data_IF_134438006504
#
_entry.id   IF_134438006504
#
_cell.length_a   1.000
_cell.length_b   1.000
_cell.length_c   1.000
_cell.angle_alpha   90.00
_cell.angle_beta   90.00
_cell.angle_gamma   90.00
#
_symmetry.space_group_name_H-M   'P 1'
#
loop_
_entity.id
_entity.type
_entity.pdbx_description
1 polymer ?
#
# COMPACT_ATOMS: atom_id res chain seq x y z
N UNK A 1 34.02 -19.33 13.17
CA UNK A 1 33.21 -18.88 11.88
C UNK A 1 31.14 -19.22 12.35
N UNK A 2 30.69 -18.48 12.53
CA UNK A 2 29.23 -18.29 13.09
C UNK A 2 28.10 -18.66 11.81
N UNK A 3 27.29 -19.57 11.76
CA UNK A 3 26.75 -19.30 10.13
C UNK A 3 25.60 -18.73 10.25
N UNK A 4 25.75 -18.39 9.01
CA UNK A 4 24.31 -16.79 8.67
C UNK A 4 23.65 -17.56 8.24
N UNK A 5 22.66 -18.11 9.63
CA UNK A 5 21.29 -18.11 9.62
C UNK A 5 20.74 -16.81 8.52
N UNK A 6 20.19 -17.91 7.54
CA UNK A 6 19.45 -17.81 6.05
C UNK A 6 18.05 -16.91 6.84
N UNK A 7 18.11 -15.56 6.68
CA UNK A 7 16.81 -15.05 6.74
C UNK A 7 16.02 -15.15 6.20
N UNK A 8 15.39 -16.25 5.65
CA UNK A 8 14.16 -16.83 5.30
C UNK A 8 13.26 -17.07 6.08
N UNK A 9 12.83 -15.47 7.31
CA UNK A 9 12.03 -15.43 8.03
C UNK A 9 10.92 -15.39 6.91
N UNK A 10 9.99 -16.82 6.56
CA UNK A 10 8.94 -17.08 5.68
C UNK A 10 7.23 -16.98 6.95
N UNK A 11 7.43 -15.09 7.31
CA UNK A 11 6.49 -14.69 7.91
C UNK A 11 5.50 -14.29 7.49
N UNK A 12 5.57 -14.16 6.28
CA UNK A 12 4.72 -13.51 5.05
C UNK A 12 3.96 -14.96 3.86
N UNK A 13 4.46 -16.52 4.07
CA UNK A 13 4.44 -17.58 3.31
C UNK A 13 2.76 -17.78 3.29
N UNK A 14 2.06 -17.70 2.40
CA UNK A 14 0.14 -18.06 1.97
C UNK A 14 -0.16 -17.02 2.36
N UNK A 15 0.00 -15.88 2.69
CA UNK A 15 -0.71 -14.49 2.56
C UNK A 15 -1.18 -13.65 1.65
N UNK A 16 -2.30 -12.90 1.43
CA UNK A 16 -2.62 -12.06 0.33
C UNK A 16 -2.25 -10.64 1.15
N UNK A 17 -1.55 -9.90 0.03
CA UNK A 17 -1.32 -8.80 0.52
C UNK A 17 -1.72 -7.68 -0.60
N UNK A 18 -2.83 -6.71 -0.17
CA UNK A 18 -2.97 -5.61 -0.86
C UNK A 18 -1.76 -4.14 -0.92
N UNK A 19 -1.56 -3.49 -1.68
CA UNK A 19 -0.33 -2.82 -1.85
C UNK A 19 -1.18 -1.11 -2.20
N UNK A 20 -1.26 -0.34 -1.77
CA UNK A 20 -1.99 0.84 -2.70
C UNK A 20 -0.69 1.68 -2.68
N UNK A 21 -0.53 2.57 -4.08
CA UNK A 21 0.47 3.48 -4.24
C UNK A 21 1.68 2.58 -4.96
N UNK A 22 1.20 1.18 -5.40
CA UNK A 22 1.85 0.39 -6.03
C UNK A 22 2.85 -0.22 -7.15
N UNK A 23 2.53 1.13 -7.84
CA UNK A 23 2.93 1.27 -8.96
C UNK A 23 4.48 1.95 -9.11
N UNK A 24 5.13 2.78 -8.21
CA UNK A 24 6.17 3.00 -8.37
C UNK A 24 6.59 3.21 -6.47
N UNK A 25 7.81 3.85 -6.63
CA UNK A 25 8.55 3.54 -5.38
C UNK A 25 8.66 3.08 -3.94
N UNK A 26 7.86 3.37 -2.77
CA UNK A 26 8.16 2.29 -1.77
C UNK A 26 7.33 1.62 -2.24
N UNK A 27 5.80 1.65 -2.80
CA UNK A 27 4.32 0.80 -2.87
C UNK A 27 5.19 -0.53 -3.80
N UNK A 28 5.86 -0.20 -5.23
CA UNK A 28 6.43 -1.00 -5.76
C UNK A 28 7.46 -1.81 -4.85
N UNK A 29 8.47 -1.46 -4.24
CA UNK A 29 9.83 -2.06 -3.87
C UNK A 29 8.85 -3.14 -2.65
N UNK A 30 7.63 -2.45 -2.14
CA UNK A 30 7.05 -3.21 -0.86
C UNK A 30 6.64 -4.49 -1.82
N UNK A 31 5.47 -4.36 -2.92
CA UNK A 31 4.98 -5.12 -3.45
C UNK A 31 6.10 -6.58 -3.96
N UNK A 32 7.29 -5.84 -4.51
CA UNK A 32 8.34 -7.27 -5.22
C UNK A 32 8.74 -7.39 -3.55
N UNK A 33 9.03 -7.20 -2.70
CA UNK A 33 9.61 -7.83 -1.93
C UNK A 33 8.74 -9.01 -1.08
N UNK A 34 7.51 -8.40 -0.97
CA UNK A 34 6.49 -9.27 -0.21
C UNK A 34 6.29 -10.43 -1.21
N UNK A 35 6.33 -10.47 -3.05
CA UNK A 35 6.64 -11.50 -3.45
C UNK A 35 7.55 -12.18 -3.23
N UNK A 36 8.52 -11.58 -2.96
CA UNK A 36 10.03 -12.09 -2.90
C UNK A 36 9.94 -13.39 -1.61
N UNK A 37 9.24 -12.41 -0.14
CA UNK A 37 8.99 -13.39 0.87
C UNK A 37 7.82 -14.63 1.31
N UNK A 38 7.57 -14.82 -0.10
CA UNK A 38 6.20 -15.80 -0.25
C UNK A 38 4.85 -15.69 -0.36
N UNK A 39 4.64 -14.28 0.16
CA UNK A 39 3.17 -14.35 -0.02
C UNK A 39 2.52 -14.72 -1.17
N UNK A 40 1.36 -15.43 -1.12
CA UNK A 40 0.36 -16.12 -2.03
C UNK A 40 0.43 -15.14 -3.05
N UNK A 41 0.23 -13.67 -3.00
CA UNK A 41 -0.45 -12.88 -3.88
C UNK A 41 -0.24 -11.40 -3.04
N UNK A 42 0.05 -10.89 -4.32
CA UNK A 42 -0.18 -9.23 -3.85
C UNK A 42 -1.04 -8.67 -5.30
N UNK A 43 -1.70 -8.10 -4.57
CA UNK A 43 -2.90 -7.31 -5.24
C UNK A 43 -2.22 -5.91 -5.54
N UNK A 44 -1.67 -5.13 -6.26
CA UNK A 44 -1.18 -3.88 -6.80
C UNK A 44 -2.26 -3.09 -7.00
N UNK A 45 -2.81 -1.74 -6.15
CA UNK A 45 -3.55 -0.65 -6.67
C UNK A 45 -2.83 0.32 -6.56
N UNK A 46 -3.40 1.16 -7.56
CA UNK A 46 -2.29 2.18 -8.23
C UNK A 46 -3.88 3.17 -9.08
N UNK A 47 -3.75 4.15 -8.96
CA UNK A 47 -4.37 5.41 -10.31
C UNK A 47 -3.34 5.35 -12.00
N UNK A 48 -2.20 4.89 -11.75
CA UNK A 48 -1.26 4.95 -12.72
C UNK A 48 -1.40 3.34 -13.33
N UNK A 49 -2.36 3.09 -14.47
CA UNK A 49 -2.37 1.57 -15.27
C UNK A 49 -1.63 1.00 -15.80
N UNK A 50 -0.87 1.87 -16.33
CA UNK A 50 0.38 1.34 -17.43
C UNK A 50 1.43 1.11 -16.57
N UNK A 51 2.07 1.90 -15.34
CA UNK A 51 2.73 1.60 -14.58
C UNK A 51 2.75 0.66 -13.28
N UNK A 52 1.24 0.04 -13.11
CA UNK A 52 0.85 -1.03 -12.24
C UNK A 52 0.82 -2.00 -12.82
N UNK A 53 -0.02 -2.22 -14.42
CA UNK A 53 0.28 -3.37 -14.76
C UNK A 53 1.85 -4.13 -15.10
N UNK A 54 2.62 -3.27 -15.26
CA UNK A 54 4.22 -3.21 -15.87
C UNK A 54 4.57 -4.02 -14.62
N UNK A 55 4.12 -3.25 -13.03
CA UNK A 55 5.01 -4.18 -12.02
C UNK A 55 4.65 -5.25 -11.79
N UNK A 56 2.94 -5.76 -12.29
CA UNK A 56 2.76 -6.64 -11.80
C UNK A 56 3.12 -7.90 -12.77
N UNK A 57 3.16 -7.56 -14.07
CA UNK A 57 3.81 -8.43 -15.35
C UNK A 57 5.32 -8.57 -14.40
N UNK A 58 6.20 -7.93 -14.41
CA UNK A 58 7.52 -8.10 -13.82
C UNK A 58 7.45 -8.78 -12.18
N UNK A 59 6.60 -9.36 -11.45
CA UNK A 59 6.38 -10.09 -10.71
C UNK A 59 6.00 -12.00 -10.66
N UNK A 60 5.16 -11.69 -11.48
CA UNK A 60 4.41 -12.89 -12.26
C UNK A 60 2.96 -12.46 -12.35
N UNK A 61 2.56 -13.00 -13.26
CA UNK A 61 0.91 -13.43 -13.40
C UNK A 61 0.13 -14.00 -11.94
N UNK A 62 1.00 -15.42 -11.72
CA UNK A 62 0.86 -16.53 -10.85
C UNK A 62 0.75 -15.60 -9.50
N UNK A 63 1.42 -14.59 -9.11
CA UNK A 63 1.75 -14.35 -7.73
C UNK A 63 1.33 -12.72 -7.44
N UNK A 64 0.53 -11.89 -8.85
CA UNK A 64 0.30 -10.63 -8.60
C UNK A 64 -1.04 -10.40 -9.80
N UNK A 65 -1.61 -9.58 -9.30
CA UNK A 65 -2.46 -9.03 -9.85
C UNK A 65 -2.73 -7.44 -10.08
N UNK A 66 -2.92 -6.42 -10.93
CA UNK A 66 -3.59 -4.93 -10.70
C UNK A 66 -4.79 -4.37 -11.03
N UNK A 67 -4.93 -4.46 -9.96
CA UNK A 67 -6.75 -3.20 -10.03
C UNK A 67 -6.52 -1.88 -9.92
N UNK A 68 -7.18 -1.07 -10.70
CA UNK A 68 -7.03 0.22 -10.61
C UNK A 68 -8.03 0.64 -9.52
N UNK A 69 -7.12 1.63 -9.04
CA UNK A 69 -7.96 1.81 -7.65
C UNK A 69 -7.28 3.66 -7.08
N UNK A 70 -8.45 4.59 -7.32
CA UNK A 70 -7.94 5.97 -6.63
C UNK A 70 -8.63 5.78 -5.02
N UNK A 71 -7.17 5.87 -4.22
CA UNK A 71 -7.60 6.13 -2.72
C UNK A 71 -8.82 6.91 -1.80
N UNK A 72 -8.77 7.91 -2.76
CA UNK A 72 -10.00 8.82 -2.54
C UNK A 72 -11.33 8.92 -3.10
N UNK A 73 -11.26 8.00 -3.62
CA UNK A 73 -12.98 7.36 -3.63
C UNK A 73 -12.84 6.01 -3.17
N UNK A 74 -14.25 6.38 -2.16
CA UNK A 74 -14.44 5.36 -0.86
C UNK A 74 -14.75 3.99 -1.43
N UNK A 75 -15.62 4.07 -2.70
CA UNK A 75 -16.04 3.09 -2.92
C UNK A 75 -15.40 2.04 -4.34
N UNK A 76 -14.24 2.66 -4.84
CA UNK A 76 -13.18 2.00 -5.25
C UNK A 76 -12.30 1.38 -4.02
N UNK A 77 -12.14 2.27 -2.97
CA UNK A 77 -10.92 1.38 -1.87
C UNK A 77 -11.97 0.02 -1.45
N UNK A 78 -13.64 0.14 -1.44
CA UNK A 78 -14.00 -1.00 -0.83
C UNK A 78 -14.23 -2.37 -1.83
N UNK A 79 -14.51 -1.68 -3.40
CA UNK A 79 -14.30 -2.77 -4.80
C UNK A 79 -13.01 -3.63 -4.67
N UNK A 80 -12.00 -2.76 -4.31
CA UNK A 80 -10.58 -3.29 -4.67
C UNK A 80 -10.19 -4.55 -3.50
N UNK A 81 -10.82 -4.33 -2.08
CA UNK A 81 -11.15 -5.11 -1.09
C UNK A 81 -11.85 -6.49 -1.10
N UNK A 82 -13.47 -5.77 -1.86
CA UNK A 82 -14.07 -6.75 -2.33
C UNK A 82 -13.46 -7.87 -3.11
N UNK A 83 -12.67 -7.49 -4.32
CA UNK A 83 -12.31 -8.12 -5.28
C UNK A 83 -11.29 -8.61 -4.82
N UNK A 84 -10.61 -8.56 -4.11
CA UNK A 84 -9.09 -9.14 -3.52
C UNK A 84 -9.89 -10.66 -2.52
N UNK A 85 -10.59 -10.40 -1.65
CA UNK A 85 -11.54 -11.34 -0.40
C UNK A 85 -12.15 -12.54 -1.73
N UNK A 86 -12.75 -11.59 -3.12
CA UNK A 86 -13.33 -12.69 -3.54
C UNK A 86 -12.50 -13.64 -4.58
N UNK A 87 -11.26 -13.19 -5.03
CA UNK A 87 -10.63 -13.50 -6.28
C UNK A 87 -9.23 -15.05 -4.94
N UNK A 88 -9.01 -14.28 -3.74
CA UNK A 88 -8.12 -15.08 -3.04
C UNK A 88 -8.66 -15.42 -1.90
N UNK A 89 -9.75 -15.14 -1.48
CA UNK A 89 -10.59 -15.29 -0.11
C UNK A 89 -10.67 -15.30 0.92
N UNK A 90 -9.25 -14.46 1.02
CA UNK A 90 -8.95 -13.60 2.33
C UNK A 90 -7.96 -12.35 1.58
N UNK A 91 -8.11 -11.32 2.83
CA UNK A 91 -7.11 -10.20 3.07
C UNK A 91 -6.66 -10.13 4.21
N UNK A 92 -5.01 -10.62 4.37
CA UNK A 92 -4.27 -10.87 5.46
C UNK A 92 -3.42 -9.69 5.50
N UNK A 93 -3.01 -8.55 4.18
CA UNK A 93 -2.26 -7.71 4.80
C UNK A 93 -2.23 -6.15 4.12
N UNK A 94 -2.94 -4.89 4.56
CA UNK A 94 -2.73 -4.35 4.25
C UNK A 94 -2.17 -2.48 4.07
N UNK A 95 -1.36 -2.51 3.17
CA UNK A 95 0.11 -1.25 2.94
C UNK A 95 -0.89 -0.45 1.77
N UNK A 96 -1.15 0.43 3.31
CA UNK A 96 -1.94 1.76 2.57
C UNK A 96 -0.75 2.80 2.10
N UNK A 97 -0.02 2.78 1.48
CA UNK A 97 1.15 3.82 0.76
C UNK A 97 0.80 4.83 -0.47
N UNK A 98 -0.68 4.55 -0.82
CA UNK A 98 -0.79 6.06 -1.61
C UNK A 98 -0.30 6.85 -0.89
N UNK A 99 0.55 8.26 -1.71
CA UNK A 99 0.49 9.37 -1.27
C UNK A 99 0.79 9.95 -1.87
N UNK A 100 0.77 11.56 -1.56
CA UNK A 100 1.18 12.51 -2.84
C UNK A 100 1.85 13.84 -1.66
N UNK A 101 2.23 14.73 -2.37
CA UNK A 101 3.18 15.77 -1.77
C UNK A 101 2.03 16.73 -2.13
N UNK A 102 3.11 17.91 -1.42
CA UNK A 102 2.57 19.25 -2.05
C UNK A 102 2.87 19.36 -3.22
N UNK A 103 3.02 20.41 -4.21
CA UNK A 103 3.75 21.18 -5.12
C UNK A 103 4.27 22.69 -4.47
N UNK A 104 5.81 22.15 -4.37
CA UNK A 104 6.47 22.90 -3.92
C UNK A 104 6.60 23.37 -2.28
N UNK A 105 7.57 23.99 -1.63
CA UNK A 105 7.62 24.92 -0.72
C UNK A 105 6.74 25.78 -0.26
N UNK A 106 5.58 25.45 0.57
CA UNK A 106 4.39 26.55 1.25
C UNK A 106 4.94 26.53 2.44
N UNK A 107 4.92 28.21 2.48
CA UNK A 107 5.09 28.58 4.28
C UNK A 107 3.18 28.46 4.73
N UNK A 108 3.28 28.64 5.65
CA UNK A 108 2.17 28.53 6.64
C UNK A 108 0.47 29.99 6.65
N UNK A 109 1.89 30.73 6.08
CA UNK A 109 0.96 31.65 5.39
C UNK A 109 0.82 32.24 3.92
N UNK A 110 1.22 31.63 3.33
CA UNK A 110 0.84 31.03 1.87
C UNK A 110 0.32 29.71 1.46
N UNK A 111 -0.51 29.21 2.76
CA UNK A 111 -0.94 27.66 2.31
C UNK A 111 -2.15 27.80 1.40
N UNK A 112 -2.07 26.95 0.56
CA UNK A 112 -3.51 26.73 -0.50
C UNK A 112 -4.06 25.88 -0.19
N UNK A 113 -5.03 25.96 0.69
CA UNK A 113 -5.99 24.97 0.57
C UNK A 113 -6.59 23.96 -0.07
N UNK A 114 -6.59 24.33 -1.41
CA UNK A 114 -6.78 23.70 -2.16
C UNK A 114 -6.01 22.43 -2.27
N UNK A 115 -5.12 22.51 -2.37
CA UNK A 115 -3.27 21.53 -2.39
C UNK A 115 -3.87 20.79 -1.01
N UNK A 116 -3.97 21.61 -0.06
CA UNK A 116 -3.48 20.57 1.48
C UNK A 116 -5.04 19.49 1.29
N UNK A 117 -6.21 20.14 0.61
CA UNK A 117 -7.00 19.23 0.52
C UNK A 117 -6.99 17.85 -0.40
N UNK A 118 -6.27 18.69 -1.37
CA UNK A 118 -6.05 16.99 -2.12
C UNK A 118 -4.83 16.02 -1.88
N UNK A 119 -3.92 16.92 -0.94
CA UNK A 119 -3.01 16.01 0.07
C UNK A 119 -3.59 15.06 0.88
N UNK A 120 -4.24 15.90 2.17
CA UNK A 120 -5.03 15.06 2.87
C UNK A 120 -6.11 13.83 2.22
N UNK A 121 -7.00 14.40 1.24
CA UNK A 121 -7.67 13.27 0.69
C UNK A 121 -6.71 12.53 0.29
N UNK A 122 -6.07 12.24 -0.22
CA UNK A 122 -4.87 10.99 -0.67
C UNK A 122 -4.62 10.36 0.53
N UNK A 123 -3.87 11.16 1.24
CA UNK A 123 -2.57 10.85 2.80
C UNK A 123 -3.83 10.00 3.94
N UNK A 124 -4.62 10.85 4.13
CA UNK A 124 -4.83 10.93 5.45
C UNK A 124 -6.56 9.88 4.88
N UNK A 125 -7.47 10.71 4.23
CA UNK A 125 -8.67 10.06 4.09
C UNK A 125 -8.57 8.62 2.81
N UNK A 126 -7.70 8.93 2.41
CA UNK A 126 -7.76 7.34 1.61
C UNK A 126 -7.19 5.76 2.23
N UNK A 127 -6.17 6.82 2.99
CA UNK A 127 -5.58 6.02 4.12
C UNK A 127 -6.66 5.41 5.41
N UNK A 128 -7.28 5.83 5.52
CA UNK A 128 -8.46 5.61 6.87
C UNK A 128 -9.45 5.11 6.25
N UNK A 129 -10.20 5.23 4.83
CA UNK A 129 -10.32 4.00 4.18
C UNK A 129 -10.33 2.78 3.91
N UNK A 130 -9.02 2.90 3.62
CA UNK A 130 -8.33 1.46 3.42
C UNK A 130 -7.76 0.57 4.68
N UNK A 131 -8.06 1.23 5.84
CA UNK A 131 -7.96 0.94 7.14
C UNK A 131 -9.37 0.00 7.16
N UNK A 132 -10.17 1.18 7.45
CA UNK A 132 -11.85 0.89 7.46
C UNK A 132 -12.45 -0.02 6.83
N UNK A 133 -11.95 -0.54 5.56
CA UNK A 133 -12.29 -1.57 4.53
C UNK A 133 -11.45 -2.92 5.08
N UNK A 134 -10.26 -2.90 5.26
CA UNK A 134 -9.77 -3.75 5.12
C UNK A 134 -10.01 -4.71 6.52
N UNK A 135 -9.84 -3.57 7.53
CA UNK A 135 -10.43 -4.26 8.76
C UNK A 135 -11.56 -5.36 8.84
N UNK A 136 -12.44 -4.25 8.93
CA UNK A 136 -13.76 -5.66 8.51
C UNK A 136 -13.42 -6.47 7.63
N UNK A 137 -13.13 -6.63 6.62
CA UNK A 137 -12.97 -7.94 5.44
C UNK A 137 -12.29 -8.81 6.11
N UNK A 138 -10.62 -8.21 6.98
CA UNK A 138 -10.25 -9.46 8.09
C UNK A 138 -10.84 -9.64 9.23
N UNK A 139 -11.80 -8.89 9.70
CA UNK A 139 -12.83 -9.26 11.22
C UNK A 139 -13.43 -10.41 10.29
N UNK A 140 -14.40 -10.15 9.39
CA UNK A 140 -15.37 -11.44 8.11
C UNK A 140 -14.84 -12.41 8.29
N UNK A 141 -13.57 -12.11 7.66
CA UNK A 141 -12.52 -13.63 7.66
C UNK A 141 -12.06 -14.58 8.68
N UNK A 142 -12.20 -13.85 9.99
CA UNK A 142 -11.70 -14.22 11.01
C UNK A 142 -9.76 -14.14 11.01
N UNK A 143 -9.54 -13.65 9.77
CA UNK A 143 -7.71 -13.33 9.59
C UNK A 143 -7.49 -12.53 10.46
N UNK A 144 -6.69 -12.86 11.22
CA UNK A 144 -5.43 -12.13 12.11
C UNK A 144 -4.67 -11.21 11.16
N UNK A 145 -5.15 -10.15 10.27
CA UNK A 145 -4.17 -9.51 9.84
C UNK A 145 -3.35 -8.37 10.41
N UNK A 146 -2.26 -7.35 9.54
CA UNK A 146 -1.90 -6.33 9.62
C UNK A 146 -2.15 -5.20 8.63
N UNK A 147 -2.53 -4.05 9.26
CA UNK A 147 -2.25 -2.98 7.99
C UNK A 147 -1.39 -2.03 8.80
N UNK A 148 -0.77 -1.40 7.27
CA UNK A 148 0.67 -0.80 7.72
C UNK A 148 0.18 0.41 7.10
N UNK A 149 0.78 1.64 7.28
CA UNK A 149 0.70 3.13 6.89
C UNK A 149 2.27 3.29 6.70
N UNK A 150 2.58 4.14 5.60
CA UNK A 150 4.00 4.95 5.35
C UNK A 150 4.21 5.40 6.79
N UNK A 151 5.50 5.27 7.11
CA UNK A 151 6.28 5.76 8.15
C UNK A 151 6.90 7.25 7.03
N UNK A 152 6.56 8.43 7.50
CA UNK A 152 7.69 9.57 6.82
C UNK A 152 8.76 9.38 7.55
N UNK A 153 9.94 9.67 6.84
CA UNK A 153 11.24 9.66 7.38
C UNK A 153 11.16 11.09 7.76
N UNK A 154 11.98 10.90 9.04
CA UNK A 154 12.25 12.59 9.92
C UNK A 154 13.64 12.38 9.07
N UNK A 155 13.03 13.75 8.25
CA UNK A 155 14.47 14.73 7.80
C UNK A 155 14.40 15.23 9.08
N UNK A 156 16.05 14.89 9.67
CA UNK A 156 16.34 15.81 10.74
C UNK A 156 16.28 17.29 10.66
N UNK A 157 15.29 18.11 11.17
CA UNK A 157 15.52 18.97 11.44
C UNK A 157 17.04 19.65 11.44
N UNK A 158 17.51 20.45 10.90
CA UNK A 158 19.12 20.85 11.42
C UNK A 158 19.25 21.31 12.17
N UNK A 159 20.02 20.90 13.30
CA UNK A 159 20.57 21.81 13.92
C UNK A 159 21.27 22.68 13.58
N UNK A 160 20.61 24.46 13.81
CA UNK A 160 21.18 25.60 13.66
C UNK A 160 22.31 25.77 14.49
N UNK A 161 23.47 25.95 14.04
CA UNK A 161 24.54 26.51 15.18
C UNK A 161 24.30 27.81 15.23
#
# INVERSE_FOLDING_TARGET
MADPKEITNKKLQGKVAIVTGGASGIGEATARKFALHGVRAVVIADVQDEKGQNVAASIGADRSIYIHCDVTDEDQVKSLIESTVRIYGRLDIMFSNAGVGSAGEQTVLDLDLAMYDRVMAVNARGMAASVKHAARAMVEGRVRGASCARRARRRAWGRRS
#
